data_IF_044028902830
#
_entry.id   IF_044028902830
#
_cell.length_a   1.000
_cell.length_b   1.000
_cell.length_c   1.000
_cell.angle_alpha   90.00
_cell.angle_beta   90.00
_cell.angle_gamma   90.00
#
_symmetry.space_group_name_H-M   'P 1'
#
loop_
_entity.id
_entity.type
_entity.pdbx_description
1 polymer ?
#
# COMPACT_ATOMS: atom_id res chain seq x y z
N UNK A 1 -32.31 -9.61 16.82
CA UNK A 1 -31.47 -10.86 17.03
C UNK A 1 -30.31 -10.38 15.76
N UNK A 2 -29.36 -10.27 15.88
CA UNK A 2 -28.32 -10.35 16.80
C UNK A 2 -27.26 -9.00 16.60
N UNK A 3 -27.37 -8.04 17.62
CA UNK A 3 -25.83 -6.97 18.11
C UNK A 3 -24.21 -8.04 18.12
N UNK A 4 -23.25 -7.57 18.00
CA UNK A 4 -22.22 -6.98 18.24
C UNK A 4 -21.10 -6.71 17.29
N UNK A 5 -21.14 -5.02 17.17
CA UNK A 5 -19.86 -4.64 16.65
C UNK A 5 -19.82 -3.18 17.15
N UNK A 6 -18.71 -2.91 17.99
CA UNK A 6 -19.15 -1.33 18.60
C UNK A 6 -19.63 -0.51 18.12
N UNK A 7 -20.65 0.21 18.51
CA UNK A 7 -21.35 1.44 18.06
C UNK A 7 -19.95 2.20 18.43
N UNK A 8 -19.63 3.01 17.34
CA UNK A 8 -18.56 4.51 17.50
C UNK A 8 -17.75 4.64 16.28
N UNK A 9 -17.64 5.61 15.28
CA UNK A 9 -16.75 6.73 14.38
C UNK A 9 -16.95 5.35 12.82
N UNK A 10 -18.45 5.68 12.10
CA UNK A 10 -18.14 5.67 10.94
C UNK A 10 -17.35 4.82 9.69
N UNK A 11 -17.67 4.40 8.73
CA UNK A 11 -17.00 3.55 7.57
C UNK A 11 -16.79 5.12 6.62
N UNK A 12 -16.91 6.28 6.85
CA UNK A 12 -16.83 7.35 6.27
C UNK A 12 -15.63 8.28 6.67
N UNK A 13 -14.86 8.09 7.85
CA UNK A 13 -13.29 8.17 7.50
C UNK A 13 -12.08 7.79 6.69
N UNK A 14 -12.44 6.31 6.46
CA UNK A 14 -11.38 5.70 5.12
C UNK A 14 -11.43 6.13 4.06
N UNK A 15 -10.29 6.95 3.55
CA UNK A 15 -9.93 7.05 1.84
C UNK A 15 -9.49 5.63 1.31
N UNK A 16 -10.39 5.38 0.63
CA UNK A 16 -9.89 4.56 -0.16
C UNK A 16 -8.45 5.39 -1.48
N UNK A 17 -8.16 4.04 -2.09
CA UNK A 17 -6.54 5.16 -3.03
C UNK A 17 -6.49 3.76 -3.87
N UNK A 18 -5.98 4.30 -4.80
CA UNK A 18 -5.49 3.56 -5.85
C UNK A 18 -4.29 4.10 -6.81
N UNK A 19 -2.96 3.62 -6.59
CA UNK A 19 -1.53 4.58 -7.06
C UNK A 19 -1.26 3.35 -7.90
N UNK A 20 -0.26 3.51 -8.87
CA UNK A 20 0.70 3.00 -9.25
C UNK A 20 1.93 3.75 -10.57
N UNK A 21 2.78 3.13 -10.51
CA UNK A 21 3.80 3.15 -11.48
C UNK A 21 4.75 2.14 -12.00
N UNK A 22 4.55 2.10 -13.25
CA UNK A 22 4.63 1.16 -14.42
C UNK A 22 4.41 -0.15 -13.68
N UNK A 23 4.96 -1.70 -13.58
CA UNK A 23 4.20 -2.41 -13.59
C UNK A 23 3.84 -2.73 -12.19
N UNK A 24 4.28 -1.67 -11.05
CA UNK A 24 3.59 -1.82 -9.74
C UNK A 24 2.35 -0.80 -9.33
N UNK A 25 1.62 -2.09 -8.63
CA UNK A 25 0.31 -1.54 -8.16
C UNK A 25 -0.01 -1.40 -6.50
N UNK A 26 -0.20 0.42 -5.75
CA UNK A 26 -0.54 -0.04 -4.10
C UNK A 26 -2.53 0.53 -4.55
N UNK A 27 -3.36 -0.80 -3.92
CA UNK A 27 -4.78 -0.37 -3.78
C UNK A 27 -4.50 -0.75 -2.24
N UNK A 28 -5.61 0.58 -1.80
CA UNK A 28 -6.02 0.22 -0.08
C UNK A 28 -7.05 1.45 0.62
N UNK A 29 -6.78 1.88 1.56
CA UNK A 29 -7.42 2.61 2.56
C UNK A 29 -7.24 2.73 3.66
N UNK A 30 -7.99 4.40 4.16
CA UNK A 30 -6.20 4.77 5.32
C UNK A 30 -7.42 5.38 6.12
N UNK A 31 -7.71 5.35 7.24
CA UNK A 31 -8.46 6.26 8.68
C UNK A 31 -8.19 7.36 8.64
N UNK A 32 -8.21 8.66 8.23
CA UNK A 32 -8.13 10.00 8.54
C UNK A 32 -7.96 10.56 10.03
N UNK A 33 -9.07 9.41 10.96
CA UNK A 33 -8.41 9.68 12.16
C UNK A 33 -7.24 8.79 12.96
N UNK A 34 -7.25 7.77 12.53
CA UNK A 34 -6.26 6.93 13.11
C UNK A 34 -4.81 6.96 12.85
N UNK A 35 -4.55 7.22 11.14
CA UNK A 35 -3.67 7.08 10.09
C UNK A 35 -3.48 5.47 10.20
N UNK A 36 -4.24 5.02 10.36
CA UNK A 36 -4.61 3.25 9.81
C UNK A 36 -4.77 3.05 8.99
N UNK A 37 -3.49 2.49 8.23
CA UNK A 37 -3.70 2.28 6.61
C UNK A 37 -3.98 0.08 6.56
N UNK A 38 -4.79 0.29 5.30
CA UNK A 38 -4.76 -1.40 4.83
C UNK A 38 -4.36 -1.31 3.42
N UNK A 39 -3.52 -1.88 2.90
CA UNK A 39 -3.03 -1.54 1.71
C UNK A 39 -2.40 -2.73 1.19
N UNK A 40 -2.70 -3.26 -0.26
CA UNK A 40 -2.20 -4.53 -0.94
C UNK A 40 -1.59 -3.92 -2.05
N UNK A 41 -0.04 -4.94 -2.27
CA UNK A 41 0.66 -4.25 -3.48
C UNK A 41 0.47 -5.62 -4.28
N UNK A 42 0.61 -4.89 -5.38
CA UNK A 42 0.22 -5.80 -6.69
C UNK A 42 1.57 -5.53 -7.77
N UNK A 43 2.14 -6.60 -8.41
CA UNK A 43 2.90 -6.27 -9.15
C UNK A 43 2.30 -7.20 -10.62
N UNK A 44 2.01 -5.82 -11.64
CA UNK A 44 2.20 -7.28 -13.35
C UNK A 44 2.98 -7.54 -13.70
N UNK A 45 2.60 -8.81 -13.77
CA UNK A 45 3.72 -9.64 -14.55
C UNK A 45 2.80 -10.20 -16.06
N UNK A 46 3.96 -9.80 -16.86
CA UNK A 46 3.37 -10.53 -18.49
C UNK A 46 2.52 -11.67 -18.36
N UNK A 47 1.52 -11.81 -19.05
CA UNK A 47 0.81 -12.87 -19.30
C UNK A 47 -0.07 -13.64 -17.94
N UNK A 48 -0.04 -12.85 -17.14
CA UNK A 48 -0.45 -13.50 -15.57
C UNK A 48 -1.31 -12.29 -15.31
N UNK A 49 -1.02 -11.08 -15.40
CA UNK A 49 -1.90 -9.43 -14.91
C UNK A 49 -1.51 -9.43 -13.30
N UNK A 50 -2.26 -8.85 -12.67
CA UNK A 50 -1.88 -7.97 -11.28
C UNK A 50 -1.69 -9.36 -10.47
N UNK A 51 -0.46 -9.53 -10.00
CA UNK A 51 -0.29 -10.62 -8.74
C UNK A 51 -0.17 -9.70 -7.68
N UNK A 52 -1.16 -10.12 -6.45
CA UNK A 52 -0.79 -9.60 -4.97
C UNK A 52 0.90 -10.28 -4.67
N UNK A 53 1.66 -9.38 -4.12
CA UNK A 53 2.88 -9.49 -3.61
C UNK A 53 2.55 -9.34 -2.13
N UNK A 54 2.13 -8.52 -1.98
CA UNK A 54 2.55 -8.12 -0.08
C UNK A 54 1.07 -7.46 0.28
N UNK A 55 0.80 -7.52 1.51
CA UNK A 55 -0.29 -7.27 2.30
C UNK A 55 0.19 -5.89 3.05
N UNK A 56 -0.24 -5.23 3.46
CA UNK A 56 0.47 -3.67 4.15
C UNK A 56 -0.72 -3.39 5.56
N UNK A 57 -0.47 -3.48 6.38
CA UNK A 57 -1.46 -3.33 7.38
C UNK A 57 -1.04 -2.81 8.38
N UNK A 58 -1.10 -0.90 9.27
CA UNK A 58 -0.53 -0.58 10.47
C UNK A 58 -0.97 0.55 10.37
N UNK A 59 -0.13 1.18 11.36
CA UNK A 59 -0.12 2.64 11.45
C UNK A 59 1.04 3.62 10.90
N UNK A 60 0.12 4.38 9.43
CA UNK A 60 1.10 4.93 8.87
C UNK A 60 1.80 5.87 9.59
N UNK A 61 1.83 6.32 10.92
CA UNK A 61 2.97 7.31 11.83
C UNK A 61 4.20 6.48 12.13
N UNK A 62 3.68 5.35 12.45
CA UNK A 62 5.06 4.75 12.52
C UNK A 62 5.61 3.79 11.10
N UNK A 63 4.97 3.89 9.75
CA UNK A 63 5.56 3.52 8.95
C UNK A 63 5.03 1.78 9.12
N UNK A 64 4.39 1.67 7.86
CA UNK A 64 4.11 0.02 7.54
C UNK A 64 4.61 -0.14 6.45
N UNK A 65 6.10 -1.32 6.40
CA UNK A 65 7.12 -1.90 5.59
C UNK A 65 6.45 -3.46 5.85
N UNK A 66 7.06 -3.50 4.33
CA UNK A 66 7.39 -5.40 4.46
C UNK A 66 8.14 -5.48 3.01
N UNK A 67 8.17 -6.79 2.99
CA UNK A 67 9.29 -7.65 1.53
C UNK A 67 8.58 -8.73 1.26
N UNK A 68 8.95 -8.62 -0.02
CA UNK A 68 8.44 -10.20 -1.09
C UNK A 68 9.59 -10.58 -1.63
N UNK A 69 9.36 -12.03 -1.85
CA UNK A 69 10.18 -12.83 -2.75
C UNK A 69 9.43 -13.85 -3.19
N UNK A 70 8.84 -13.12 -4.67
CA UNK A 70 8.58 -14.73 -5.58
C UNK A 70 9.45 -14.41 -6.98
N UNK A 71 9.39 -15.87 -7.51
CA UNK A 71 9.91 -16.14 -9.12
C UNK A 71 9.99 -14.84 -9.89
N UNK A 72 9.05 -13.96 -9.86
CA UNK A 72 8.49 -13.25 -10.94
C UNK A 72 8.98 -11.53 -10.46
N UNK A 73 9.37 -11.75 -9.07
CA UNK A 73 9.56 -10.26 -8.54
C UNK A 73 9.76 -10.08 -7.11
N UNK A 74 10.89 -9.25 -6.89
CA UNK A 74 11.50 -9.50 -5.29
C UNK A 74 11.31 -7.87 -4.96
N UNK A 75 11.15 -7.35 -3.52
CA UNK A 75 11.53 -6.02 -2.97
C UNK A 75 10.82 -5.80 -1.86
N UNK A 76 11.24 -4.95 -1.19
CA UNK A 76 10.48 -3.87 -0.12
C UNK A 76 9.38 -2.68 -0.63
N UNK A 77 8.53 -2.35 0.28
CA UNK A 77 7.50 -1.56 -0.37
C UNK A 77 7.30 -0.89 1.32
N UNK A 78 7.77 0.43 1.97
CA UNK A 78 7.14 0.67 3.03
C UNK A 78 6.30 2.34 2.86
N UNK A 79 5.21 1.72 3.35
CA UNK A 79 4.32 3.07 3.92
C UNK A 79 4.42 3.99 4.71
N UNK A 80 4.73 5.29 4.31
CA UNK A 80 4.97 6.36 5.68
C UNK A 80 4.41 7.34 5.56
N UNK A 81 4.42 8.24 6.53
CA UNK A 81 3.89 9.59 6.54
C UNK A 81 5.13 10.58 6.65
N UNK A 82 4.86 11.59 5.57
CA UNK A 82 6.00 12.16 5.57
C UNK A 82 5.33 13.92 5.71
N UNK A 83 5.90 14.52 6.43
CA UNK A 83 6.14 16.33 6.42
C UNK A 83 4.76 16.66 6.35
N UNK A 84 3.75 16.45 7.50
CA UNK A 84 2.22 16.69 6.54
C UNK A 84 1.56 16.86 5.27
N UNK A 85 1.92 16.11 4.73
CA UNK A 85 1.81 16.16 3.61
C UNK A 85 0.61 15.39 2.63
N UNK A 86 1.00 13.55 3.41
CA UNK A 86 0.41 12.52 2.60
C UNK A 86 1.04 11.32 2.97
N UNK A 87 0.55 10.08 2.19
CA UNK A 87 1.10 8.95 2.63
C UNK A 87 1.97 8.65 1.06
N UNK A 88 3.38 8.56 1.47
CA UNK A 88 4.73 7.97 0.86
C UNK A 88 4.94 7.11 0.90
N UNK A 89 5.39 6.24 -0.50
CA UNK A 89 5.47 4.80 -0.52
C UNK A 89 7.35 5.16 -1.15
N UNK A 90 7.79 4.30 -0.30
CA UNK A 90 9.48 4.22 -0.44
C UNK A 90 9.38 2.72 -1.13
N UNK A 91 9.73 2.51 -2.29
CA UNK A 91 9.77 1.54 -3.34
C UNK A 91 11.56 1.09 -3.57
N UNK A 92 11.68 -0.33 -3.43
CA UNK A 92 12.70 -0.77 -4.09
C UNK A 92 12.36 -2.55 -4.75
N UNK A 93 11.80 -2.50 -5.28
CA UNK A 93 11.14 -3.49 -6.44
C UNK A 93 12.02 -3.86 -7.62
N UNK A 94 12.24 -5.17 -7.62
CA UNK A 94 13.09 -5.77 -8.61
C UNK A 94 12.27 -6.91 -9.57
N UNK A 95 12.61 -7.21 -11.03
CA UNK A 95 11.95 -8.48 -11.65
C UNK A 95 12.72 -8.17 -13.00
N UNK A 96 12.76 -9.88 -12.98
CA UNK A 96 13.52 -10.13 -14.44
C UNK A 96 12.46 -9.67 -15.53
N UNK A 97 11.23 -8.99 -15.72
CA UNK A 97 10.53 -8.75 -17.02
C UNK A 97 10.17 -7.44 -16.47
N UNK A 98 10.39 -6.68 -15.80
CA UNK A 98 10.80 -4.98 -15.91
C UNK A 98 11.95 -4.49 -14.50
N UNK A 99 11.94 -3.20 -15.05
CA UNK A 99 13.45 -2.43 -14.78
C UNK A 99 12.88 -2.14 -13.10
N UNK A 100 14.04 -2.34 -12.69
CA UNK A 100 14.02 -1.80 -11.20
C UNK A 100 13.36 -0.89 -10.98
N UNK A 101 12.13 -0.60 -10.11
CA UNK A 101 11.78 0.42 -9.37
C UNK A 101 11.78 0.81 -7.81
N UNK A 102 12.64 1.94 -7.71
CA UNK A 102 13.40 2.40 -6.65
C UNK A 102 13.26 3.73 -6.59
N UNK A 103 12.40 4.19 -5.29
CA UNK A 103 12.38 5.97 -4.99
C UNK A 103 11.26 5.85 -4.20
N UNK A 104 11.00 7.15 -3.94
CA UNK A 104 10.06 7.42 -2.71
C UNK A 104 8.88 8.44 -3.71
N UNK A 105 7.84 7.96 -3.55
CA UNK A 105 6.38 8.48 -4.36
C UNK A 105 5.52 8.94 -3.16
N UNK A 106 4.89 10.08 -3.80
CA UNK A 106 3.62 9.98 -2.76
C UNK A 106 2.06 9.58 -3.61
N UNK A 107 1.90 9.06 -2.80
CA UNK A 107 0.87 7.61 -2.91
C UNK A 107 -0.89 8.48 -2.55
N UNK A 108 -0.97 9.33 -1.68
CA UNK A 108 -2.24 10.18 -1.03
C UNK A 108 -2.03 10.82 -0.48
N UNK A 109 -2.56 12.28 -0.92
CA UNK A 109 -2.07 13.86 -0.45
C UNK A 109 -3.49 13.67 0.43
N UNK A 110 -3.23 14.60 1.90
CA UNK A 110 -4.11 14.70 3.00
C UNK A 110 -4.97 16.20 2.54
#
# INVERSE_FOLDING_TARGET
PNDVGPAGFGSYCDVGFTWGTGSLKIKGSISRFTFYIDAYVYVTVPFWGDQQVLHLSGSLKEGVSGSFNKSYASGSVELHYQNGSGCWAKLDVTSPFFETIKGDYLVLKF
#
